data_IF_472177838624
#
_entry.id   IF_472177838624
#
_cell.length_a   1.000
_cell.length_b   1.000
_cell.length_c   1.000
_cell.angle_alpha   90.00
_cell.angle_beta   90.00
_cell.angle_gamma   90.00
#
_symmetry.space_group_name_H-M   'P 1'
#
loop_
_entity.id
_entity.type
_entity.pdbx_description
1 polymer ?
#
# COMPACT_ATOMS: atom_id res chain seq x y z
N UNK A 1 8.85 -10.62 -12.26
CA UNK A 1 7.31 -10.19 -11.96
C UNK A 1 7.15 -9.18 -10.64
N UNK A 2 5.64 -8.95 -10.70
CA UNK A 2 5.41 -7.82 -9.46
C UNK A 2 4.69 -8.38 -8.54
N UNK A 3 4.78 -7.68 -7.81
CA UNK A 3 4.36 -8.23 -6.26
C UNK A 3 3.21 -6.94 -5.36
N UNK A 4 2.35 -7.44 -5.30
CA UNK A 4 0.75 -6.45 -4.72
C UNK A 4 0.88 -6.83 -3.31
N UNK A 5 1.15 -6.29 -2.28
CA UNK A 5 0.23 -6.28 -1.25
C UNK A 5 -1.26 -6.65 -1.08
N UNK A 6 -1.37 -7.93 -0.63
CA UNK A 6 -3.05 -7.97 -0.39
C UNK A 6 -3.64 -8.60 0.93
N UNK A 7 -2.93 -7.80 2.04
CA UNK A 7 -3.35 -7.51 3.73
C UNK A 7 -4.18 -6.65 3.69
N UNK A 8 -4.58 -6.75 5.33
CA UNK A 8 -5.77 -5.61 5.67
C UNK A 8 -6.29 -4.36 5.30
N UNK A 9 -4.74 -3.96 4.73
CA UNK A 9 -4.41 -2.61 4.64
C UNK A 9 -4.24 -2.48 2.67
N UNK A 10 -4.42 -3.21 2.31
CA UNK A 10 -4.28 -3.33 0.74
C UNK A 10 -5.09 -1.97 0.38
N UNK A 11 -6.56 -1.82 0.26
CA UNK A 11 -7.35 -0.66 -0.05
C UNK A 11 -6.37 0.61 -0.21
N UNK A 12 -6.11 0.93 1.66
CA UNK A 12 -5.48 2.15 1.88
C UNK A 12 -4.07 2.39 1.72
N UNK A 13 -3.57 1.40 0.85
CA UNK A 13 -1.87 1.53 0.88
C UNK A 13 -2.15 1.77 -1.28
N UNK A 14 -3.25 1.60 -1.11
CA UNK A 14 -3.53 1.34 -2.72
C UNK A 14 -2.50 0.78 -3.84
N UNK A 15 -2.50 0.72 -5.23
CA UNK A 15 -2.32 -0.26 -6.33
C UNK A 15 -1.32 0.11 -6.76
N UNK A 16 -0.82 1.59 -6.61
CA UNK A 16 0.45 2.23 -7.04
C UNK A 16 1.61 1.65 -6.07
N UNK A 17 1.60 1.20 -5.84
CA UNK A 17 2.53 0.50 -4.77
C UNK A 17 3.01 -1.25 -5.16
N UNK A 18 2.73 -1.90 -6.54
CA UNK A 18 3.82 -3.05 -6.88
C UNK A 18 4.95 -2.71 -6.73
N UNK A 19 5.42 -3.64 -5.81
CA UNK A 19 7.02 -3.65 -6.01
C UNK A 19 7.61 -4.80 -7.09
N UNK A 20 9.21 -4.52 -7.40
CA UNK A 20 9.68 -5.59 -8.61
C UNK A 20 10.73 -5.24 -8.20
N UNK A 21 11.39 -6.24 -8.62
CA UNK A 21 13.59 -6.51 -8.91
C UNK A 21 13.73 -5.48 -10.44
N UNK A 22 13.80 -4.65 -10.30
CA UNK A 22 14.54 -3.72 -11.29
C UNK A 22 15.84 -4.26 -11.84
N UNK A 23 16.10 -4.50 -12.71
CA UNK A 23 17.35 -4.78 -13.30
C UNK A 23 18.25 -3.75 -13.37
N UNK A 24 19.29 -3.29 -12.40
CA UNK A 24 20.81 -2.58 -13.15
C UNK A 24 21.37 -3.16 -14.62
N UNK A 25 21.45 -2.18 -15.54
CA UNK A 25 21.96 -2.44 -16.69
C UNK A 25 23.77 -2.03 -16.42
N UNK A 26 24.21 -2.20 -17.31
CA UNK A 26 26.04 -1.45 -17.21
C UNK A 26 26.06 0.13 -17.06
N UNK A 27 25.44 0.72 -17.57
CA UNK A 27 25.35 2.14 -17.79
C UNK A 27 24.51 2.83 -16.34
N UNK A 28 24.01 1.52 -15.67
CA UNK A 28 24.06 2.10 -14.21
C UNK A 28 22.11 2.78 -14.09
N UNK A 29 21.76 2.40 -15.68
CA UNK A 29 19.90 2.60 -15.63
C UNK A 29 19.23 1.58 -15.27
N UNK A 30 17.91 1.49 -14.81
CA UNK A 30 17.13 0.54 -13.99
C UNK A 30 15.80 0.20 -15.14
N UNK A 31 15.51 -1.06 -15.34
CA UNK A 31 14.52 -1.57 -15.87
C UNK A 31 13.70 -2.29 -15.57
N UNK A 32 12.34 -2.55 -15.37
CA UNK A 32 11.52 -3.44 -15.29
C UNK A 32 11.39 -4.45 -16.48
N UNK A 33 11.86 -4.11 -17.44
CA UNK A 33 11.22 -4.51 -19.23
C UNK A 33 12.68 -5.51 -19.56
N UNK A 34 11.35 -7.13 -19.77
CA UNK A 34 12.77 -8.08 -20.08
C UNK A 34 12.96 -7.56 -21.85
N UNK A 35 14.07 -6.99 -22.00
CA UNK A 35 15.15 -6.92 -23.27
C UNK A 35 15.97 -8.24 -23.81
N UNK A 36 16.44 -8.70 -24.81
CA UNK A 36 17.74 -9.14 -25.05
C UNK A 36 19.03 -8.56 -24.45
N UNK A 37 19.05 -6.81 -23.88
CA UNK A 37 19.68 -6.11 -23.73
C UNK A 37 19.63 -6.22 -21.98
N UNK A 38 18.64 -6.87 -20.93
CA UNK A 38 18.64 -6.91 -19.95
C UNK A 38 19.23 -8.83 -19.67
N UNK A 39 19.44 -9.44 -20.58
CA UNK A 39 20.59 -10.29 -20.53
C UNK A 39 21.86 -10.23 -19.56
N UNK A 40 22.46 -8.94 -20.24
CA UNK A 40 23.54 -8.89 -19.41
C UNK A 40 23.51 -7.49 -18.30
N UNK A 41 22.51 -7.70 -17.70
CA UNK A 41 22.12 -6.61 -16.24
C UNK A 41 23.29 -7.28 -15.61
N UNK A 42 23.60 -6.22 -14.74
CA UNK A 42 24.72 -6.39 -13.71
C UNK A 42 24.38 -6.74 -11.90
N UNK A 43 22.88 -6.57 -12.19
CA UNK A 43 22.23 -6.98 -10.66
C UNK A 43 20.96 -6.62 -10.46
N UNK A 44 20.41 -6.50 -9.17
CA UNK A 44 19.26 -6.23 -8.84
C UNK A 44 19.20 -5.40 -8.00
N UNK A 45 17.50 -3.97 -8.06
CA UNK A 45 17.43 -2.99 -7.06
C UNK A 45 15.92 -3.56 -7.37
N UNK A 46 15.61 -3.59 -5.01
CA UNK A 46 14.23 -3.33 -5.23
C UNK A 46 13.67 -2.05 -5.94
N UNK A 47 12.35 -2.21 -6.07
CA UNK A 47 11.62 -0.96 -6.89
C UNK A 47 10.65 -1.11 -6.60
N UNK A 48 9.52 -0.14 -6.73
CA UNK A 48 8.33 0.20 -6.31
C UNK A 48 7.56 1.21 -7.40
N UNK A 49 6.41 0.79 -8.15
CA UNK A 49 5.83 1.59 -9.26
C UNK A 49 5.35 3.31 -8.50
N UNK A 50 5.74 3.69 -7.41
CA UNK A 50 5.47 4.83 -6.81
C UNK A 50 7.07 5.50 -6.79
N UNK A 51 7.77 5.12 -7.52
CA UNK A 51 8.91 5.65 -7.86
C UNK A 51 10.21 5.24 -6.55
N UNK A 52 9.61 4.56 -5.59
CA UNK A 52 10.70 3.98 -4.44
C UNK A 52 11.78 3.11 -5.15
N UNK A 53 12.98 3.24 -4.77
CA UNK A 53 14.27 2.24 -5.17
C UNK A 53 14.65 2.15 -3.89
N UNK A 54 15.25 0.46 -3.58
CA UNK A 54 16.02 0.16 -2.80
C UNK A 54 17.27 1.08 -2.65
N UNK A 55 17.76 0.78 -1.30
CA UNK A 55 19.53 1.08 -1.52
C UNK A 55 20.64 -0.06 -1.55
N UNK A 56 20.40 -1.55 -1.86
CA UNK A 56 21.35 -2.29 -1.72
C UNK A 56 21.27 -3.05 -3.33
N UNK A 57 22.38 -3.05 -3.96
CA UNK A 57 22.39 -3.66 -4.84
C UNK A 57 22.65 -5.03 -4.81
N UNK A 58 21.81 -6.00 -5.72
CA UNK A 58 21.67 -7.73 -5.34
C UNK A 58 22.28 -7.99 -6.64
N UNK A 59 23.08 -9.45 -6.61
CA UNK A 59 23.58 -10.69 -7.66
C UNK A 59 22.68 -10.45 -8.51
N UNK A 60 23.07 -10.38 -9.67
CA UNK A 60 22.61 -10.59 -11.03
C UNK A 60 22.13 -12.35 -10.88
N UNK A 61 21.43 -13.38 -9.71
CA UNK A 61 21.00 -14.07 -9.71
C UNK A 61 19.57 -14.18 -9.39
N UNK A 62 19.02 -15.62 -9.56
CA UNK A 62 17.29 -15.76 -8.86
C UNK A 62 17.54 -15.40 -7.52
N UNK A 63 18.49 -15.25 -5.88
CA UNK A 63 18.38 -15.17 -5.05
C UNK A 63 18.92 -13.94 -4.59
N UNK A 64 18.92 -12.86 -5.77
CA UNK A 64 18.87 -11.61 -5.55
C UNK A 64 18.29 -11.42 -6.35
N UNK A 65 17.12 -11.35 -7.40
CA UNK A 65 15.89 -11.29 -7.24
C UNK A 65 15.09 -11.24 -6.26
N UNK A 66 14.98 -12.24 -5.70
CA UNK A 66 14.07 -12.72 -4.57
C UNK A 66 14.90 -11.92 -3.07
N UNK A 67 15.95 -11.31 -2.98
CA UNK A 67 16.79 -10.51 -1.99
C UNK A 67 15.63 -9.02 -2.21
N UNK A 68 16.04 -8.71 -3.54
CA UNK A 68 15.52 -7.32 -3.67
C UNK A 68 14.03 -7.25 -3.52
N UNK A 69 13.29 -8.16 -3.94
CA UNK A 69 12.00 -8.56 -3.58
C UNK A 69 11.71 -8.32 -1.82
N UNK A 70 12.77 -9.24 -0.98
CA UNK A 70 12.52 -9.10 0.33
C UNK A 70 12.81 -7.61 0.64
N UNK A 71 14.12 -6.77 0.14
CA UNK A 71 13.97 -5.50 0.25
C UNK A 71 12.93 -4.47 0.41
N UNK A 72 12.19 -4.62 -0.97
CA UNK A 72 10.82 -3.76 -0.87
C UNK A 72 10.08 -4.18 0.21
N UNK A 73 9.93 -5.24 0.60
CA UNK A 73 8.73 -6.35 1.58
C UNK A 73 9.31 -5.55 2.79
N UNK A 74 10.38 -5.19 3.11
CA UNK A 74 10.98 -5.14 4.72
C UNK A 74 11.29 -3.60 5.07
N UNK A 75 11.45 -2.51 3.93
CA UNK A 75 11.47 -1.73 4.17
C UNK A 75 10.38 -0.51 3.63
N UNK A 76 9.73 -0.66 2.56
CA UNK A 76 9.08 0.20 1.72
C UNK A 76 7.65 -0.28 1.90
N UNK A 77 7.20 -1.53 2.13
CA UNK A 77 6.06 -1.94 2.32
C UNK A 77 5.41 -1.91 3.93
N UNK A 78 6.60 -2.26 4.72
CA UNK A 78 6.10 -2.28 6.11
C UNK A 78 5.92 -0.88 6.26
N UNK A 79 6.74 0.02 5.89
CA UNK A 79 6.50 1.72 6.16
C UNK A 79 5.21 2.27 6.00
N UNK A 80 4.50 1.90 4.35
CA UNK A 80 3.11 1.99 4.30
C UNK A 80 2.23 1.27 5.03
N UNK A 81 2.14 -0.05 5.37
CA UNK A 81 1.59 -0.62 6.49
C UNK A 81 1.61 0.36 7.80
N UNK A 82 2.23 0.66 8.39
CA UNK A 82 2.47 1.26 9.40
C UNK A 82 1.74 2.70 9.42
N UNK A 83 1.96 3.13 8.32
CA UNK A 83 1.58 5.02 8.22
C UNK A 83 -0.21 4.36 7.82
N UNK A 84 -0.73 3.53 7.13
CA UNK A 84 -2.14 3.10 7.23
C UNK A 84 -2.79 2.47 8.83
N UNK A 85 -1.84 2.14 9.09
CA UNK A 85 -2.54 1.76 10.68
C UNK A 85 -2.05 3.09 11.50
N UNK A 86 -1.43 3.65 11.64
CA UNK A 86 -1.29 5.47 12.26
C UNK A 86 -2.57 5.84 11.93
N UNK A 87 -3.53 5.38 10.69
CA UNK A 87 -3.82 6.70 10.26
C UNK A 87 -5.66 6.19 10.62
N UNK A 88 -5.54 5.21 11.73
CA UNK A 88 -7.15 5.46 12.11
C UNK A 88 -7.51 6.14 13.43
N UNK A 89 -6.44 6.41 14.19
CA UNK A 89 -6.85 7.94 15.15
C UNK A 89 -7.55 9.23 14.15
N UNK A 90 -6.91 9.64 13.23
CA UNK A 90 -6.85 10.64 11.69
C UNK A 90 -8.49 10.48 11.19
N UNK A 91 -8.30 9.47 10.91
CA UNK A 91 -9.64 8.88 10.09
C UNK A 91 -11.07 9.72 11.02
N UNK A 92 -10.75 8.99 12.45
CA UNK A 92 -11.39 9.02 13.28
C UNK A 92 -12.54 10.83 13.59
N UNK A 93 -11.38 11.55 13.59
CA UNK A 93 -11.14 12.86 13.65
C UNK A 93 -11.82 13.38 12.48
N UNK A 94 -11.36 13.02 10.87
CA UNK A 94 -11.93 13.71 10.02
C UNK A 94 -13.12 12.95 10.03
N UNK A 95 -13.79 12.01 10.21
CA UNK A 95 -15.48 12.02 10.33
C UNK A 95 -16.03 12.71 10.91
N UNK A 96 -15.69 13.02 12.10
CA UNK A 96 -16.71 13.48 13.25
C UNK A 96 -16.45 15.17 12.58
N UNK A 97 -15.08 15.38 11.98
CA UNK A 97 -15.47 16.92 11.73
C UNK A 97 -16.21 16.69 10.50
N UNK A 98 -16.27 16.35 9.36
CA UNK A 98 -17.08 15.91 8.06
C UNK A 98 -18.43 15.64 8.23
N UNK A 99 -18.69 15.16 9.28
CA UNK A 99 -20.20 14.76 9.65
C UNK A 99 -20.71 16.39 10.69
N UNK A 100 -20.02 16.99 11.26
CA UNK A 100 -20.46 18.51 11.65
C UNK A 100 -20.72 19.41 10.65
N UNK A 101 -19.70 19.22 9.42
CA UNK A 101 -19.90 20.18 8.03
C UNK A 101 -20.94 19.61 7.29
N UNK A 102 -21.34 18.11 7.40
CA UNK A 102 -23.11 17.90 6.38
C UNK A 102 -23.90 18.90 7.59
N UNK A 103 -24.25 18.60 8.76
CA UNK A 103 -25.10 19.03 9.58
C UNK A 103 -25.24 20.74 9.42
N UNK A 104 -23.70 21.32 9.53
CA UNK A 104 -23.74 23.12 9.19
C UNK A 104 -24.34 23.24 7.54
N UNK A 105 -24.32 22.53 6.43
CA UNK A 105 -24.81 22.55 5.39
C UNK A 105 -26.19 22.66 5.25
N UNK A 106 -26.90 21.41 6.18
CA UNK A 106 -28.37 21.31 5.89
C UNK A 106 -29.22 22.53 7.00
N UNK A 107 -28.58 22.70 7.93
CA UNK A 107 -28.76 23.99 8.64
C UNK A 107 -28.61 25.15 7.91
N UNK A 108 -28.06 25.46 6.93
CA UNK A 108 -28.14 26.23 5.90
C UNK A 108 -28.49 26.35 4.71
N UNK A 109 -29.36 25.80 4.72
CA UNK A 109 -30.26 25.82 3.16
C UNK A 109 -29.06 25.00 2.36
N UNK A 110 -27.95 24.42 2.08
CA UNK A 110 -27.78 23.70 1.31
C UNK A 110 -27.66 21.95 1.12
N UNK A 111 -28.56 21.10 1.37
CA UNK A 111 -28.38 19.91 1.22
C UNK A 111 -28.05 19.00 0.26
N UNK A 112 -28.34 19.67 -0.64
CA UNK A 112 -27.18 19.18 -2.13
C UNK A 112 -25.50 18.99 -1.36
N UNK A 113 -24.85 20.40 -1.23
CA UNK A 113 -23.48 19.84 -0.70
C UNK A 113 -23.31 19.43 0.77
N UNK A 114 -24.39 19.02 1.69
CA UNK A 114 -24.75 17.69 2.78
C UNK A 114 -24.62 16.24 2.20
N UNK A 115 -25.49 16.34 0.92
CA UNK A 115 -25.42 15.13 0.12
C UNK A 115 -24.10 14.59 -0.02
N UNK A 116 -23.73 15.32 -0.74
CA UNK A 116 -22.24 15.10 -1.77
C UNK A 116 -21.24 14.80 -0.64
N UNK A 117 -21.03 15.55 0.56
CA UNK A 117 -20.12 15.39 1.45
C UNK A 117 -20.37 13.91 2.41
N UNK A 118 -22.01 13.99 2.71
CA UNK A 118 -21.88 12.30 3.75
C UNK A 118 -22.21 10.99 2.44
N UNK A 119 -22.16 11.27 1.25
CA UNK A 119 -21.48 10.07 0.30
C UNK A 119 -20.54 9.93 0.01
N UNK A 120 -19.56 10.90 -0.19
CA UNK A 120 -18.65 10.53 0.05
C UNK A 120 -18.14 10.13 1.64
N UNK A 121 -18.08 10.21 2.81
CA UNK A 121 -18.04 10.06 3.80
C UNK A 121 -18.82 8.40 3.95
N UNK A 122 -19.57 7.79 3.71
CA UNK A 122 -19.86 6.63 3.52
C UNK A 122 -19.10 5.96 2.68
N UNK A 123 -18.59 6.20 1.62
CA UNK A 123 -17.24 5.02 0.72
C UNK A 123 -16.33 5.35 1.48
N UNK A 124 -16.02 6.00 2.57
CA UNK A 124 -14.61 6.27 3.51
C UNK A 124 -14.63 5.33 4.87
N UNK A 125 -15.89 5.85 5.04
CA UNK A 125 -16.63 4.72 6.28
C UNK A 125 -16.65 3.11 6.00
N UNK A 126 -16.81 2.83 4.25
CA UNK A 126 -16.85 1.64 4.26
C UNK A 126 -15.64 0.87 4.01
N UNK A 127 -14.67 1.65 3.45
CA UNK A 127 -13.58 1.69 3.32
C UNK A 127 -12.63 0.79 4.82
N UNK A 128 -13.04 1.59 5.49
CA UNK A 128 -11.97 0.83 6.98
C UNK A 128 -13.08 0.20 7.57
N UNK A 129 -14.44 -0.04 7.30
CA UNK A 129 -14.80 -0.95 7.95
C UNK A 129 -14.05 -2.10 7.67
N UNK A 130 -14.21 -2.20 6.11
CA UNK A 130 -13.38 -3.46 5.61
C UNK A 130 -12.31 -3.92 5.78
N UNK A 131 -11.58 -2.68 6.06
CA UNK A 131 -10.39 -3.10 6.49
C UNK A 131 -10.04 -3.58 8.48
N UNK A 132 -10.65 -3.11 8.96
CA UNK A 132 -11.69 -3.91 10.40
C UNK A 132 -11.74 -5.07 10.10
N UNK A 133 -12.34 -5.41 9.45
CA UNK A 133 -13.33 -6.95 8.98
C UNK A 133 -12.01 -7.77 9.27
N UNK A 134 -11.43 -7.86 7.82
CA UNK A 134 -9.71 -7.76 7.30
C UNK A 134 -9.01 -8.83 8.75
N UNK A 135 -8.55 -6.97 9.41
CA UNK A 135 -7.57 -7.29 10.61
C UNK A 135 -8.49 -8.51 11.66
N UNK A 136 -9.53 -8.45 12.14
CA UNK A 136 -10.28 -9.26 12.88
C UNK A 136 -10.29 -10.89 12.34
N UNK A 137 -10.06 -10.82 11.01
CA UNK A 137 -9.72 -12.54 10.47
C UNK A 137 -8.62 -12.73 10.51
N UNK A 138 -7.73 -12.01 10.68
CA UNK A 138 -6.41 -12.40 10.24
C UNK A 138 -5.78 -12.31 11.92
N UNK A 139 -6.71 -11.65 12.83
CA UNK A 139 -6.37 -12.43 14.32
C UNK A 139 -6.93 -13.90 14.70
N UNK A 140 -8.33 -13.67 14.31
CA UNK A 140 -8.43 -15.21 14.70
C UNK A 140 -7.80 -16.26 14.10
N UNK A 141 -7.33 -16.21 12.78
CA UNK A 141 -6.42 -17.28 12.39
C UNK A 141 -5.28 -17.38 12.89
N UNK A 142 -4.49 -16.07 13.40
CA UNK A 142 -3.60 -16.37 14.43
C UNK A 142 -3.79 -17.05 15.28
N UNK A 143 -4.42 -16.81 16.18
CA UNK A 143 -5.04 -17.66 17.37
C UNK A 143 -5.08 -19.20 17.02
N UNK A 144 -5.74 -19.80 16.02
CA UNK A 144 -5.90 -21.19 15.80
C UNK A 144 -4.70 -21.32 15.39
N UNK A 145 -3.80 -20.74 14.35
CA UNK A 145 -2.43 -21.73 14.52
C UNK A 145 -1.55 -21.70 15.90
N UNK A 146 -1.28 -20.61 16.37
CA UNK A 146 -0.77 -20.36 17.92
C UNK A 146 -1.25 -21.52 18.81
N UNK A 147 -2.20 -22.51 18.51
CA UNK A 147 -2.31 -23.62 19.82
C UNK A 147 -2.42 -25.23 19.41
N UNK A 148 -1.32 -25.25 18.69
CA UNK A 148 -0.96 -26.79 18.55
C UNK A 148 0.57 -27.07 19.35
#
# INVERSE_FOLDING_TARGET
MGTVYAGAYAELIGADHEGYAARRLPDGSLTSTWTAQAADFTGYVAACSCGWHGSVDHPPTDDGEIAAAGEWHQTHLQELIAKAEAGWPSWAECVAVRARVVAGHVASGRPDMAAEIAARLEGEVATWRRTAQELAQEAAQSLTRGGV
#
